data_IF_543617050508
#
_entry.id   IF_543617050508
#
_cell.length_a   1.000
_cell.length_b   1.000
_cell.length_c   1.000
_cell.angle_alpha   90.00
_cell.angle_beta   90.00
_cell.angle_gamma   90.00
#
_symmetry.space_group_name_H-M   'P 1'
#
loop_
_entity.id
_entity.type
_entity.pdbx_description
1 polymer ?
#
# COMPACT_ATOMS: atom_id res chain seq x y z
N UNK A 1 22.37 -13.87 -10.92
CA UNK A 1 23.08 -12.57 -9.44
C UNK A 1 23.09 -13.26 -8.34
N UNK A 2 23.65 -13.46 -7.62
CA UNK A 2 23.40 -13.63 -6.12
C UNK A 2 22.99 -12.41 -5.15
N UNK A 3 22.26 -12.71 -4.35
CA UNK A 3 22.19 -11.10 -3.47
C UNK A 3 22.68 -10.27 -3.26
N UNK A 4 24.39 -10.60 -3.24
CA UNK A 4 25.46 -9.39 -3.16
C UNK A 4 24.94 -8.49 -4.37
N UNK A 5 25.10 -9.58 -5.59
CA UNK A 5 25.15 -8.68 -6.93
C UNK A 5 23.99 -7.59 -7.00
N UNK A 6 22.54 -8.29 -6.46
CA UNK A 6 21.31 -7.43 -6.75
C UNK A 6 21.53 -6.12 -5.71
N UNK A 7 21.75 -6.15 -4.40
CA UNK A 7 21.75 -5.04 -3.48
C UNK A 7 23.25 -4.50 -3.71
N UNK A 8 24.48 -4.97 -4.38
CA UNK A 8 25.78 -4.06 -4.92
C UNK A 8 25.12 -3.49 -5.99
N UNK A 9 24.45 -3.83 -7.14
CA UNK A 9 23.62 -3.00 -8.07
C UNK A 9 23.80 -2.01 -8.07
N UNK A 10 22.01 -1.50 -7.52
CA UNK A 10 22.11 -0.06 -6.42
C UNK A 10 23.20 0.97 -6.30
N UNK A 11 24.06 0.20 -5.47
CA UNK A 11 25.42 0.93 -4.46
C UNK A 11 26.41 0.78 -5.76
N UNK A 12 26.69 0.42 -6.95
CA UNK A 12 27.31 0.86 -8.19
C UNK A 12 26.87 1.95 -8.92
N UNK A 13 25.27 2.07 -8.78
CA UNK A 13 24.97 2.87 -9.66
C UNK A 13 24.48 4.40 -9.06
N UNK A 14 24.65 4.43 -7.85
CA UNK A 14 24.17 5.29 -7.02
C UNK A 14 24.45 5.82 -5.84
N UNK A 15 25.78 5.14 -5.14
CA UNK A 15 26.59 5.63 -4.11
C UNK A 15 27.57 5.96 -3.92
N UNK A 16 28.37 6.94 -3.35
CA UNK A 16 29.70 7.06 -3.28
C UNK A 16 30.38 6.65 -3.08
N UNK A 17 30.32 5.30 -2.47
CA UNK A 17 31.34 4.10 -2.40
C UNK A 17 32.26 3.93 -3.56
N UNK A 18 33.12 3.84 -3.37
CA UNK A 18 34.54 3.95 -4.55
C UNK A 18 34.99 2.30 -4.59
N UNK A 19 35.03 1.44 -3.37
CA UNK A 19 35.82 -0.17 -3.07
C UNK A 19 34.81 -0.89 -3.30
N UNK A 20 35.24 -2.27 -3.72
CA UNK A 20 34.30 -3.33 -3.79
C UNK A 20 34.30 -3.57 -2.01
N UNK A 21 35.31 -3.49 -1.52
CA UNK A 21 35.09 -3.64 0.46
C UNK A 21 34.32 -3.09 0.93
N UNK A 22 34.01 -1.54 0.65
CA UNK A 22 32.84 -0.93 1.14
C UNK A 22 31.91 -1.01 0.95
N UNK A 23 31.09 -1.67 -0.23
CA UNK A 23 29.83 -2.06 -1.00
C UNK A 23 29.63 -3.07 -0.49
N UNK A 24 30.41 -4.18 -0.08
CA UNK A 24 30.50 -5.26 0.73
C UNK A 24 30.03 -5.44 1.73
N UNK A 25 30.57 -4.48 2.56
CA UNK A 25 30.86 -3.99 4.20
C UNK A 25 29.37 -3.82 4.15
N UNK A 26 28.64 -2.59 3.41
CA UNK A 26 27.31 -2.02 3.55
C UNK A 26 26.48 -3.10 2.68
N UNK A 27 26.37 -3.85 1.91
CA UNK A 27 25.19 -5.14 1.66
C UNK A 27 25.21 -6.01 2.87
N UNK A 28 26.26 -6.63 3.79
CA UNK A 28 25.95 -7.08 5.17
C UNK A 28 25.30 -6.38 6.13
N UNK A 29 25.92 -4.80 6.43
CA UNK A 29 24.72 -4.19 6.86
C UNK A 29 23.34 -3.82 6.55
N UNK A 30 23.18 -4.31 5.32
CA UNK A 30 21.72 -3.98 4.71
C UNK A 30 20.99 -5.55 5.40
N UNK A 31 21.35 -6.52 5.20
CA UNK A 31 21.33 -8.45 5.25
C UNK A 31 20.83 -8.09 6.62
N UNK A 32 22.25 -7.65 7.46
CA UNK A 32 21.38 -7.67 9.13
C UNK A 32 20.27 -6.92 9.57
N UNK A 33 20.37 -5.16 9.09
CA UNK A 33 19.15 -4.95 8.97
C UNK A 33 17.47 -5.37 8.53
N UNK A 34 17.35 -5.74 7.63
CA UNK A 34 16.13 -6.64 7.54
C UNK A 34 16.43 -8.34 8.00
N UNK A 35 17.39 -8.71 9.02
CA UNK A 35 16.94 -10.03 9.56
C UNK A 35 17.98 -10.83 8.86
N UNK A 36 18.85 -10.95 7.62
CA UNK A 36 19.25 -12.06 6.84
C UNK A 36 20.72 -11.94 7.28
N UNK A 37 21.50 -12.96 7.33
CA UNK A 37 22.58 -13.81 7.60
C UNK A 37 23.64 -13.09 6.81
N UNK A 38 24.97 -12.42 6.91
CA UNK A 38 25.78 -12.36 6.05
C UNK A 38 25.99 -13.49 4.54
N UNK A 39 26.38 -14.85 5.44
CA UNK A 39 26.44 -15.73 4.29
C UNK A 39 25.00 -15.72 3.01
N UNK A 40 23.94 -15.88 3.58
CA UNK A 40 23.08 -15.10 2.45
C UNK A 40 23.33 -14.42 1.39
N UNK A 41 24.54 -13.38 1.20
CA UNK A 41 24.43 -12.42 0.24
C UNK A 41 25.50 -13.72 -1.08
N UNK A 42 25.46 -14.35 -0.72
CA UNK A 42 26.13 -15.43 -1.85
C UNK A 42 25.00 -16.68 -2.54
N UNK A 43 24.20 -16.60 -1.66
CA UNK A 43 23.21 -17.56 -2.52
C UNK A 43 22.36 -16.95 -3.79
N UNK A 44 21.42 -17.72 -4.33
CA UNK A 44 20.74 -17.19 -5.71
C UNK A 44 19.34 -16.47 -5.03
N UNK A 45 18.37 -16.10 -5.37
CA UNK A 45 17.50 -15.74 -4.92
C UNK A 45 16.10 -16.91 -5.12
N UNK A 46 16.42 -17.69 -5.80
CA UNK A 46 15.24 -18.83 -5.63
C UNK A 46 15.53 -19.90 -4.84
N UNK A 47 16.73 -19.57 -3.80
CA UNK A 47 17.00 -20.23 -2.45
C UNK A 47 16.69 -19.93 -1.25
N UNK A 48 15.66 -18.84 -1.50
CA UNK A 48 14.82 -17.98 -0.91
C UNK A 48 13.72 -18.23 -0.28
N UNK A 49 12.76 -18.60 0.99
CA UNK A 49 11.78 -18.40 0.76
C UNK A 49 11.01 -16.86 0.36
N UNK A 50 9.61 -16.85 0.15
CA UNK A 50 8.58 -15.73 -0.33
C UNK A 50 9.06 -14.34 0.66
N UNK A 51 9.01 -14.39 1.64
CA UNK A 51 8.90 -13.90 2.77
C UNK A 51 10.91 -12.93 2.81
N UNK A 52 11.57 -13.96 2.80
CA UNK A 52 12.93 -13.46 2.49
C UNK A 52 13.46 -12.95 1.78
N UNK A 53 13.00 -13.68 -0.25
CA UNK A 53 13.42 -12.76 -1.65
C UNK A 53 12.47 -11.18 -0.78
N UNK A 54 11.37 -10.93 -0.26
CA UNK A 54 10.79 -9.45 0.11
C UNK A 54 11.92 -9.13 1.28
N UNK A 55 12.65 -9.55 2.12
CA UNK A 55 13.61 -8.72 2.89
C UNK A 55 14.83 -8.49 1.85
N UNK A 56 15.43 -8.63 0.67
CA UNK A 56 16.06 -8.66 -0.17
C UNK A 56 15.67 -7.76 -1.02
N UNK A 57 14.52 -7.49 -1.38
CA UNK A 57 13.99 -6.04 -2.27
C UNK A 57 14.18 -5.23 -1.34
N UNK A 58 13.71 -5.07 0.00
CA UNK A 58 13.80 -3.98 1.02
C UNK A 58 15.24 -3.59 1.05
N UNK A 59 16.20 -4.43 1.38
CA UNK A 59 17.40 -4.21 1.78
C UNK A 59 18.17 -4.01 0.39
N UNK A 60 17.78 -4.34 -0.64
CA UNK A 60 17.89 -3.29 -2.62
C UNK A 60 17.26 -1.54 -2.41
N UNK A 61 16.27 -1.58 -1.81
CA UNK A 61 15.81 0.15 -1.80
C UNK A 61 16.34 0.53 -0.75
N UNK A 62 17.00 0.15 0.09
CA UNK A 62 17.96 0.89 1.17
C UNK A 62 19.39 0.97 0.97
N UNK A 63 19.96 0.15 -0.21
CA UNK A 63 21.21 0.92 -0.70
C UNK A 63 21.05 1.76 -0.83
N UNK A 64 20.48 2.73 -1.37
CA UNK A 64 20.78 4.25 -1.72
C UNK A 64 20.34 5.07 -1.22
N UNK A 65 20.06 5.03 0.62
CA UNK A 65 20.17 5.79 1.78
C UNK A 65 18.44 6.79 1.00
N UNK A 66 17.16 6.07 0.85
CA UNK A 66 16.74 7.16 0.20
C UNK A 66 15.52 7.69 1.59
N UNK A 67 15.42 8.81 0.72
CA UNK A 67 13.75 9.15 2.10
C UNK A 67 12.42 9.31 1.73
N UNK A 68 12.39 8.03 0.67
CA UNK A 68 11.09 8.31 -0.13
C UNK A 68 11.28 6.73 -0.38
N UNK A 69 10.35 5.44 -0.63
CA UNK A 69 10.27 4.18 -0.67
C UNK A 69 8.48 3.89 -1.26
N UNK A 70 8.28 3.56 -2.55
CA UNK A 70 7.52 3.04 -3.03
C UNK A 70 7.39 1.38 -3.26
N UNK A 71 6.31 1.21 -1.42
CA UNK A 71 6.31 -0.53 -1.45
C UNK A 71 4.64 -0.83 -2.45
N UNK A 72 5.03 -1.38 -3.34
CA UNK A 72 3.95 -1.97 -4.65
C UNK A 72 3.80 -3.51 -4.34
N UNK A 73 2.93 -3.81 -3.25
CA UNK A 73 1.94 -5.00 -3.00
C UNK A 73 3.48 -5.60 -2.00
N UNK A 74 4.09 -5.22 -1.28
CA UNK A 74 4.84 -5.74 -0.81
C UNK A 74 4.65 -6.60 0.36
N UNK A 75 3.02 -7.18 0.26
CA UNK A 75 3.49 -8.88 1.13
C UNK A 75 2.05 -9.52 0.49
N UNK A 76 1.66 -8.87 -0.74
CA UNK A 76 0.75 -9.94 -1.23
C UNK A 76 0.40 -10.91 -1.61
N UNK A 77 2.05 -11.98 -1.31
CA UNK A 77 2.56 -13.12 -1.75
C UNK A 77 2.63 -13.69 -0.94
N UNK A 78 2.63 -13.52 0.32
CA UNK A 78 3.16 -13.83 1.91
C UNK A 78 1.76 -14.56 2.51
N UNK A 79 2.28 -15.33 3.44
CA UNK A 79 1.30 -15.97 4.64
C UNK A 79 1.30 -15.08 5.66
N UNK A 80 0.08 -14.51 6.18
CA UNK A 80 -0.06 -13.60 7.36
C UNK A 80 0.75 -13.90 8.46
N UNK A 81 1.13 -14.46 8.72
CA UNK A 81 2.15 -14.56 9.75
C UNK A 81 3.43 -13.47 9.48
N UNK A 82 4.06 -14.16 8.13
CA UNK A 82 5.43 -13.46 7.16
C UNK A 82 5.00 -12.05 7.46
N UNK A 83 3.52 -11.86 6.57
CA UNK A 83 3.02 -10.52 6.34
C UNK A 83 3.16 -9.55 7.53
N UNK A 84 3.04 -9.72 8.73
CA UNK A 84 2.86 -9.38 9.66
C UNK A 84 4.25 -9.28 10.16
N UNK A 85 5.16 -9.91 10.05
CA UNK A 85 6.90 -9.89 10.02
C UNK A 85 7.59 -8.37 9.67
N UNK A 86 7.31 -8.42 7.96
CA UNK A 86 7.58 -7.51 6.83
C UNK A 86 6.83 -6.10 7.46
N UNK A 87 5.87 -5.94 7.64
CA UNK A 87 5.09 -4.60 8.35
C UNK A 87 6.07 -4.58 9.56
N UNK A 88 6.13 -5.30 10.40
CA UNK A 88 6.99 -4.87 11.99
C UNK A 88 8.41 -4.33 11.36
N UNK A 89 8.89 -4.57 10.51
CA UNK A 89 10.01 -4.71 9.81
C UNK A 89 10.48 -3.62 9.21
N UNK A 90 9.25 -2.93 8.40
CA UNK A 90 9.08 -1.49 7.51
C UNK A 90 8.44 -0.56 8.51
N UNK A 91 7.95 -0.71 9.82
CA UNK A 91 7.75 0.40 10.80
C UNK A 91 9.05 0.62 12.18
N UNK A 92 9.94 -0.76 11.87
CA UNK A 92 11.19 -0.29 12.50
C UNK A 92 11.88 0.89 11.66
N UNK A 93 12.75 0.35 10.15
CA UNK A 93 13.46 0.78 9.51
C UNK A 93 12.47 1.75 9.20
N UNK A 94 11.51 2.58 9.20
CA UNK A 94 10.68 3.95 9.22
C UNK A 94 11.17 4.59 10.19
N UNK A 95 11.17 4.04 11.35
CA UNK A 95 11.74 5.07 12.81
C UNK A 95 12.73 4.88 12.82
N UNK A 96 13.64 4.17 12.30
CA UNK A 96 14.93 4.20 12.59
C UNK A 96 16.22 4.98 11.62
N UNK A 97 15.18 5.36 10.22
CA UNK A 97 15.74 6.02 9.10
C UNK A 97 14.72 7.29 8.88
N UNK A 98 13.93 7.89 8.99
CA UNK A 98 12.78 8.28 8.99
C UNK A 98 12.05 8.24 7.59
N UNK A 99 12.16 7.55 7.77
CA UNK A 99 11.56 7.12 5.85
C UNK A 99 10.08 7.09 5.45
N UNK A 100 9.82 7.63 4.73
CA UNK A 100 8.43 8.16 4.01
C UNK A 100 7.92 6.94 3.38
N UNK A 101 6.88 6.72 3.18
CA UNK A 101 6.38 5.57 2.35
C UNK A 101 5.14 5.67 1.57
N UNK A 102 4.90 5.19 0.26
CA UNK A 102 4.06 5.18 -0.33
C UNK A 102 3.87 3.58 -0.43
N UNK A 103 2.58 2.85 0.21
CA UNK A 103 2.39 1.39 0.50
C UNK A 103 0.97 1.33 -0.28
N UNK A 104 1.28 0.33 -1.37
CA UNK A 104 -0.04 0.28 -2.29
C UNK A 104 0.01 -1.11 -2.01
N UNK A 105 -1.33 -1.47 -1.32
CA UNK A 105 -1.62 -2.58 -0.92
C UNK A 105 -3.51 -2.74 -1.23
N UNK A 106 -4.29 -4.50 -1.16
CA UNK A 106 -5.53 -4.04 -1.03
C UNK A 106 -5.79 -5.16 0.09
N UNK A 107 -4.84 -5.08 1.11
CA UNK A 107 -5.31 -5.73 2.20
C UNK A 107 -5.49 -4.49 2.96
N UNK A 108 -6.96 -4.10 3.15
CA UNK A 108 -7.03 -2.65 3.96
C UNK A 108 -7.09 -3.04 5.65
N UNK A 109 -7.38 -3.90 6.40
CA UNK A 109 -6.48 -4.20 7.79
C UNK A 109 -5.24 -4.36 7.80
N UNK A 110 -3.99 -4.38 6.79
CA UNK A 110 -2.53 -4.14 7.13
C UNK A 110 -1.98 -2.61 6.89
N UNK A 111 -3.02 -1.83 5.34
CA UNK A 111 -3.18 -0.56 5.40
C UNK A 111 -3.67 0.19 6.78
N UNK A 112 -4.46 -0.23 7.12
CA UNK A 112 -4.78 0.25 8.83
C UNK A 112 -3.56 0.82 9.73
N UNK A 113 -3.03 -0.76 9.83
CA UNK A 113 -2.59 -0.36 10.66
C UNK A 113 -0.91 0.76 10.72
N UNK A 114 -0.19 0.21 9.16
CA UNK A 114 0.88 1.06 8.58
C UNK A 114 0.72 2.57 8.18
N UNK A 115 -0.36 3.12 8.02
CA UNK A 115 -0.56 4.15 7.19
C UNK A 115 -1.17 5.34 8.08
N UNK A 116 -0.59 6.47 7.94
CA UNK A 116 -0.95 7.44 8.70
C UNK A 116 -2.11 8.23 7.87
N UNK A 117 -2.02 8.22 6.51
CA UNK A 117 -3.02 8.33 5.72
C UNK A 117 -3.21 7.61 4.87
N UNK A 118 -4.55 7.25 4.05
CA UNK A 118 -5.23 6.75 3.16
C UNK A 118 -5.54 7.33 1.92
N UNK A 119 -5.60 7.14 0.77
CA UNK A 119 -5.69 7.31 -0.40
C UNK A 119 -6.74 5.82 -0.58
N UNK A 120 -8.03 6.19 -1.26
CA UNK A 120 -8.90 4.69 -1.86
C UNK A 120 -8.56 5.60 -3.46
N UNK A 121 -8.40 3.99 -4.12
CA UNK A 121 -9.03 4.36 -5.42
C UNK A 121 -9.77 3.70 -6.47
N UNK A 122 -10.56 3.88 -7.54
CA UNK A 122 -11.40 3.52 -8.13
C UNK A 122 -10.89 3.57 -9.28
N UNK A 123 -10.90 2.69 -10.41
CA UNK A 123 -10.62 2.82 -12.19
C UNK A 123 -9.34 3.60 -12.17
N UNK A 124 -8.55 3.86 -11.76
CA UNK A 124 -7.43 5.10 -11.52
C UNK A 124 -7.74 6.31 -11.24
N UNK A 125 -8.66 6.47 -10.15
CA UNK A 125 -9.47 7.92 -9.79
C UNK A 125 -8.63 7.83 -8.02
N UNK A 126 -8.45 8.82 -7.77
CA UNK A 126 -9.03 8.58 -6.34
C UNK A 126 -10.12 9.56 -6.01
N UNK A 127 -10.86 8.54 -5.22
CA UNK A 127 -12.08 8.86 -4.75
C UNK A 127 -12.39 9.33 -3.51
N UNK A 128 -11.28 9.13 -2.59
CA UNK A 128 -11.25 9.57 -1.12
C UNK A 128 -9.77 9.37 -0.56
N UNK A 129 -9.28 10.29 0.05
CA UNK A 129 -8.23 10.39 0.87
C UNK A 129 -8.34 11.07 2.12
N UNK A 130 -7.94 10.94 3.31
CA UNK A 130 -7.71 11.40 4.40
C UNK A 130 -7.04 11.07 5.54
N UNK A 131 -6.85 10.97 6.69
CA UNK A 131 -6.47 10.50 7.82
C UNK A 131 -7.03 9.12 7.97
N UNK A 132 -5.83 7.98 8.50
CA UNK A 132 -6.56 6.59 8.35
C UNK A 132 -7.83 6.60 9.09
N UNK A 133 -7.79 6.66 10.35
CA UNK A 133 -9.02 7.03 11.03
C UNK A 133 -9.85 7.62 10.52
N UNK A 134 -10.06 8.95 9.92
CA UNK A 134 -10.93 9.10 9.69
C UNK A 134 -11.71 8.91 8.34
N UNK A 135 -10.95 8.16 7.57
CA UNK A 135 -11.38 7.12 6.47
C UNK A 135 -11.72 5.68 6.84
N UNK A 136 -11.67 5.18 8.35
CA UNK A 136 -11.81 4.12 9.23
C UNK A 136 -13.43 4.60 9.97
N UNK A 137 -13.60 5.76 10.44
CA UNK A 137 -14.57 5.75 11.16
C UNK A 137 -15.84 6.99 10.69
N UNK A 138 -15.20 7.71 9.67
CA UNK A 138 -16.41 8.25 9.02
C UNK A 138 -15.87 8.95 7.67
N UNK A 139 -15.81 7.83 6.38
CA UNK A 139 -15.50 7.71 5.24
C UNK A 139 -17.34 8.14 4.26
N UNK A 140 -16.89 8.89 3.53
CA UNK A 140 -18.01 9.18 3.08
C UNK A 140 -18.34 9.33 1.65
N UNK A 141 -17.07 8.16 0.51
CA UNK A 141 -17.68 7.93 -0.55
C UNK A 141 -18.09 6.28 -0.18
N UNK A 142 -19.52 6.07 -1.22
CA UNK A 142 -20.13 4.85 -1.43
C UNK A 142 -19.15 3.87 -2.02
N UNK A 143 -17.94 3.90 -2.03
CA UNK A 143 -17.12 2.41 -2.68
C UNK A 143 -16.10 2.33 -1.39
N UNK A 144 -15.67 3.54 -0.86
CA UNK A 144 -15.21 3.29 0.46
C UNK A 144 -15.90 2.48 1.51
N UNK A 145 -17.12 3.00 1.81
CA UNK A 145 -18.26 1.87 2.44
C UNK A 145 -18.08 0.53 2.09
N UNK A 146 -17.98 0.37 0.45
CA UNK A 146 -18.63 -0.93 0.02
C UNK A 146 -17.12 -1.76 0.69
N UNK A 147 -16.29 -1.68 0.22
CA UNK A 147 -14.97 -2.10 0.62
C UNK A 147 -14.52 -2.22 2.03
N UNK A 148 -14.80 -1.01 3.09
CA UNK A 148 -14.59 -0.80 4.71
C UNK A 148 -16.44 -2.05 4.74
N UNK A 149 -16.58 -2.50 4.61
CA UNK A 149 -17.79 -3.38 4.84
C UNK A 149 -17.62 -4.58 4.72
N UNK A 150 -16.74 -4.65 3.68
CA UNK A 150 -16.01 -6.24 3.23
C UNK A 150 -14.63 -6.65 4.46
N UNK A 151 -14.17 -5.93 5.10
CA UNK A 151 -13.41 -6.07 5.57
C UNK A 151 -13.84 -7.14 6.97
N UNK A 152 -13.33 -7.99 6.98
CA UNK A 152 -13.71 -9.47 8.51
C UNK A 152 -13.24 -9.19 9.68
N UNK A 153 -14.29 -8.94 10.55
CA UNK A 153 -14.37 -8.53 11.90
C UNK A 153 -13.62 -9.65 12.75
N UNK A 154 -12.90 -9.37 13.43
CA UNK A 154 -12.51 -11.01 14.34
C UNK A 154 -13.43 -11.86 15.51
N UNK A 155 -14.48 -10.52 16.04
CA UNK A 155 -15.36 -10.77 16.68
C UNK A 155 -16.75 -11.39 16.07
N UNK A 156 -16.85 -12.87 16.35
CA UNK A 156 -17.79 -13.70 15.63
C UNK A 156 -19.37 -12.88 15.98
N UNK A 157 -19.40 -12.57 17.26
CA UNK A 157 -20.44 -11.45 17.27
C UNK A 157 -21.32 -10.03 16.64
N UNK A 158 -19.69 -9.39 16.60
CA UNK A 158 -19.46 -8.21 15.94
C UNK A 158 -20.05 -8.69 13.70
N UNK A 159 -19.14 -9.40 13.91
CA UNK A 159 -19.06 -10.13 12.14
C UNK A 159 -20.72 -10.80 11.91
N UNK A 160 -21.49 -11.38 12.86
CA UNK A 160 -22.71 -11.42 12.37
C UNK A 160 -23.56 -10.49 12.47
N UNK A 161 -23.20 -9.09 13.25
CA UNK A 161 -24.55 -8.26 13.44
C UNK A 161 -24.29 -7.25 12.08
N UNK A 162 -22.38 -7.07 11.18
CA UNK A 162 -22.25 -6.28 10.32
C UNK A 162 -23.04 -6.63 8.89
N UNK A 163 -23.75 -5.95 8.70
CA UNK A 163 -24.14 -6.49 6.72
C UNK A 163 -22.97 -5.86 5.86
N UNK A 164 -23.17 -6.85 5.07
CA UNK A 164 -21.91 -6.33 3.52
C UNK A 164 -22.64 -6.34 3.01
N UNK A 165 -22.47 -4.77 2.22
CA UNK A 165 -22.39 -3.86 1.24
C UNK A 165 -22.39 -4.97 -0.23
N UNK A 166 -23.10 -5.51 -0.74
CA UNK A 166 -22.86 -6.33 -2.29
C UNK A 166 -22.64 -5.44 -3.47
N UNK A 167 -21.93 -5.04 -3.97
CA UNK A 167 -21.63 -4.36 -4.87
C UNK A 167 -22.49 -4.98 -6.50
N UNK A 168 -23.41 -4.60 -7.14
CA UNK A 168 -24.06 -4.72 -7.88
C UNK A 168 -23.29 -4.71 -9.22
N UNK A 169 -23.82 -5.28 -10.46
CA UNK A 169 -22.63 -5.36 -11.43
C UNK A 169 -21.66 -5.29 -11.84
N UNK A 170 -21.12 -5.68 -13.01
CA UNK A 170 -19.61 -6.16 -13.37
C UNK A 170 -18.45 -4.78 -13.12
N UNK A 171 -17.51 -5.00 -13.07
CA UNK A 171 -16.22 -3.39 -12.85
C UNK A 171 -16.07 -3.37 -14.36
N UNK A 172 -16.41 -2.23 -14.72
CA UNK A 172 -16.16 -1.47 -15.96
C UNK A 172 -14.59 -1.59 -16.38
N UNK A 173 -14.45 -1.61 -17.72
CA UNK A 173 -13.21 -1.67 -18.36
C UNK A 173 -12.64 -0.23 -17.80
N UNK A 174 -11.21 -0.71 -17.66
CA UNK A 174 -10.00 0.65 -17.38
C UNK A 174 -9.91 1.55 -18.52
N UNK A 175 -10.15 0.59 -19.68
CA UNK A 175 -9.24 1.29 -21.00
C UNK A 175 -10.64 2.36 -21.35
N UNK A 176 -12.02 1.95 -21.17
CA UNK A 176 -13.25 2.46 -21.41
C UNK A 176 -13.96 2.16 -19.98
N UNK A 177 -13.65 3.65 -19.31
CA UNK A 177 -14.38 4.11 -18.52
C UNK A 177 -15.75 4.65 -18.46
N UNK A 178 -16.72 4.53 -17.37
CA UNK A 178 -17.75 5.23 -17.77
C UNK A 178 -17.38 6.72 -17.51
N UNK A 179 -18.83 7.34 -18.32
CA UNK A 179 -18.89 8.92 -18.58
C UNK A 179 -18.55 9.27 -16.84
N UNK A 180 -18.39 10.20 -16.87
CA UNK A 180 -18.50 10.91 -15.44
C UNK A 180 -17.79 10.73 -13.91
N UNK A 181 -18.81 10.07 -13.17
CA UNK A 181 -18.18 9.40 -11.75
C UNK A 181 -18.52 8.02 -12.44
N UNK A 182 -16.64 7.20 -12.60
CA UNK A 182 -16.30 6.04 -12.94
C UNK A 182 -16.97 4.79 -11.86
N UNK A 183 -17.60 5.21 -10.72
CA UNK A 183 -18.32 4.15 -9.69
C UNK A 183 -19.81 4.26 -10.08
N UNK A 184 -20.50 5.26 -10.74
CA UNK A 184 -21.99 5.38 -11.07
C UNK A 184 -22.81 4.02 -11.15
N UNK A 185 -21.35 3.45 -12.22
CA UNK A 185 -22.57 2.19 -12.30
C UNK A 185 -22.91 1.09 -11.66
N UNK A 186 -22.24 1.33 -10.61
CA UNK A 186 -22.16 0.20 -9.43
C UNK A 186 -22.50 0.75 -7.89
N UNK A 187 -22.61 2.12 -7.90
CA UNK A 187 -22.72 3.08 -6.90
C UNK A 187 -24.62 2.97 -6.71
N UNK A 188 -24.90 2.57 -4.66
CA UNK A 188 -26.55 2.51 -5.10
C UNK A 188 -26.80 3.57 -5.33
N UNK A 189 -26.42 4.97 -4.68
CA UNK A 189 -26.43 5.90 -4.89
C UNK A 189 -26.07 7.43 -5.65
N UNK A 190 -26.24 6.42 -6.95
CA UNK A 190 -25.79 7.02 -8.27
C UNK A 190 -27.14 8.16 -8.44
N UNK A 191 -27.17 8.99 -9.08
CA UNK A 191 -27.68 10.75 -9.59
C UNK A 191 -27.11 11.09 -10.68
N UNK A 192 -28.50 11.89 -11.21
CA UNK A 192 -28.09 12.22 -12.68
C UNK A 192 -26.56 13.25 -12.58
N UNK A 193 -26.28 13.86 -12.20
CA UNK A 193 -24.77 14.17 -12.26
C UNK A 193 -23.83 13.30 -12.13
N UNK A 194 -24.06 11.95 -11.56
CA UNK A 194 -23.07 11.67 -11.28
C UNK A 194 -22.66 10.82 -13.33
N UNK A 195 -23.55 11.02 -14.20
CA UNK A 195 -23.36 10.76 -15.37
C UNK A 195 -22.70 11.93 -16.03
N UNK A 196 -23.13 12.82 -15.87
CA UNK A 196 -22.87 14.29 -16.53
C UNK A 196 -21.57 14.49 -16.21
N UNK A 197 -20.96 14.24 -15.32
CA UNK A 197 -19.40 15.17 -14.63
C UNK A 197 -19.13 14.22 -13.63
N UNK A 198 -18.07 14.90 -14.20
CA UNK A 198 -16.60 13.86 -12.83
C UNK A 198 -16.71 14.21 -11.88
N UNK A 199 -17.16 13.46 -10.52
CA UNK A 199 -16.60 15.05 -9.50
C UNK A 199 -15.44 15.02 -8.95
N UNK A 200 -15.24 16.46 -8.43
CA UNK A 200 -13.69 17.05 -7.84
C UNK A 200 -13.11 16.18 -6.48
N UNK A 201 -12.28 16.15 -6.37
CA UNK A 201 -11.91 15.74 -5.11
C UNK A 201 -11.69 17.22 -4.55
N UNK A 202 -12.88 17.18 -3.38
CA UNK A 202 -13.12 18.55 -2.51
C UNK A 202 -12.39 18.66 -1.24
N UNK A 203 -12.17 19.33 -0.12
CA UNK A 203 -11.98 19.17 1.00
C UNK A 203 -13.54 19.29 1.89
N UNK A 204 -13.68 18.23 2.73
CA UNK A 204 -14.46 17.88 3.85
C UNK A 204 -14.39 18.14 5.47
N UNK A 205 -13.25 18.67 5.95
CA UNK A 205 -13.17 18.68 6.72
C UNK A 205 -11.37 18.26 7.47
N UNK A 206 -10.81 18.34 8.60
CA UNK A 206 -10.10 17.20 9.34
C UNK A 206 -9.28 17.18 8.09
N UNK A 207 -8.41 17.84 7.30
CA UNK A 207 -7.45 16.76 6.68
C UNK A 207 -8.34 16.00 5.59
N UNK A 208 -9.47 15.99 5.55
CA UNK A 208 -10.35 14.44 4.47
C UNK A 208 -10.75 14.96 3.21
N UNK A 209 -10.70 14.90 2.20
CA UNK A 209 -10.95 14.86 0.81
C UNK A 209 -11.88 14.00 0.52
N UNK A 210 -13.04 14.55 -0.65
CA UNK A 210 -13.98 12.98 -1.05
C UNK A 210 -14.19 13.59 -2.80
N UNK A 211 -14.36 12.75 -3.47
CA UNK A 211 -14.92 12.89 -5.05
C UNK A 211 -16.33 12.24 -5.10
N UNK A 212 -17.17 12.91 -4.41
CA UNK A 212 -18.73 12.49 -4.70
C UNK A 212 -19.48 13.69 -5.00
N UNK A 213 -19.99 13.93 -5.60
CA UNK A 213 -21.45 15.05 -5.94
C UNK A 213 -22.41 14.67 -4.53
N UNK A 214 -22.65 13.53 -4.04
CA UNK A 214 -23.83 13.73 -3.19
C UNK A 214 -23.16 14.05 -1.55
N UNK A 215 -21.77 14.34 -1.35
CA UNK A 215 -21.01 15.01 -0.57
C UNK A 215 -20.64 16.32 -0.61
N UNK A 216 -20.43 16.84 -1.99
CA UNK A 216 -19.95 17.79 -2.36
C UNK A 216 -21.03 19.01 -2.67
N UNK A 217 -22.37 18.50 -2.07
CA UNK A 217 -23.52 19.59 -2.74
C UNK A 217 -23.89 20.93 -1.64
N UNK A 218 -23.27 20.88 -1.04
CA UNK A 218 -23.41 22.18 0.04
C UNK A 218 -22.78 23.34 -0.95
#
# INVERSE_FOLDING_TARGET
MTVMDIIREALDLHSDLKTKEEKSKRVYELLDRVGLMREHANRYPHEFSGGQRQRIGIARALAVDPEFIVCDEPISALDVSIQAQVVNMLEDLQREFGLTYLFIAHDLSMVRHISDRIGVMYLGKLVEIGPSEEIYSHHLHPYTEALLSSVPVPDPEKARAKEQIVLQGDIPSPIDPPSGCRFRTRCPRACEQCAQAEPELKPVGNDHFVACHLVNAE
#
